data_IF_304148138208
#
_entry.id   IF_304148138208
#
_cell.length_a   1.000
_cell.length_b   1.000
_cell.length_c   1.000
_cell.angle_alpha   90.00
_cell.angle_beta   90.00
_cell.angle_gamma   90.00
#
_symmetry.space_group_name_H-M   'P 1'
#
loop_
_entity.id
_entity.type
_entity.pdbx_description
1 polymer ?
#
# COMPACT_ATOMS: atom_id res chain seq x y z
N UNK A 1 38.65 -30.12 2.89
CA UNK A 1 38.30 -30.72 1.56
C UNK A 1 36.60 -30.52 1.34
N UNK A 2 36.54 -29.73 0.50
CA UNK A 2 35.50 -29.15 0.38
C UNK A 2 34.34 -30.24 -0.35
N UNK A 3 33.86 -30.75 0.22
CA UNK A 3 32.23 -31.12 -0.54
C UNK A 3 31.07 -30.76 -0.80
N UNK A 4 31.08 -30.02 -1.24
CA UNK A 4 29.72 -29.25 -2.39
C UNK A 4 28.66 -30.02 -2.54
N UNK A 5 27.19 -30.08 -1.72
CA UNK A 5 26.16 -30.50 -1.81
C UNK A 5 25.19 -30.08 -2.49
N UNK A 6 24.82 -30.48 -3.95
CA UNK A 6 23.96 -29.66 -4.80
C UNK A 6 22.54 -30.46 -4.84
N UNK A 7 21.83 -29.76 -3.83
CA UNK A 7 20.21 -30.47 -3.42
C UNK A 7 19.56 -29.42 -2.64
N UNK A 8 19.54 -28.10 -3.17
CA UNK A 8 18.00 -27.68 -2.46
C UNK A 8 17.33 -26.25 -3.26
N UNK A 9 16.46 -27.06 -4.73
CA UNK A 9 15.57 -25.61 -5.22
C UNK A 9 14.61 -26.19 -5.68
N UNK A 10 13.75 -27.02 -5.06
CA UNK A 10 11.99 -26.80 -5.44
C UNK A 10 11.25 -26.95 -4.05
N UNK A 11 11.19 -25.21 -4.02
CA UNK A 11 9.89 -25.04 -2.85
C UNK A 11 9.96 -23.36 -3.30
N UNK A 12 9.53 -22.78 -4.05
CA UNK A 12 9.06 -21.46 -3.98
C UNK A 12 8.00 -20.74 -4.84
N UNK A 13 6.87 -20.89 -4.60
CA UNK A 13 5.49 -20.19 -5.68
C UNK A 13 4.64 -19.56 -4.77
N UNK A 14 4.55 -18.35 -4.63
CA UNK A 14 3.71 -17.21 -4.11
C UNK A 14 4.31 -16.58 -2.58
N UNK A 15 5.09 -15.48 -2.88
CA UNK A 15 4.79 -14.12 -2.04
C UNK A 15 5.89 -13.25 -2.57
N UNK A 16 5.41 -12.05 -2.92
CA UNK A 16 6.26 -11.35 -3.74
C UNK A 16 5.01 -10.32 -4.40
N UNK A 17 4.91 -9.06 -3.09
CA UNK A 17 4.34 -7.84 -3.66
C UNK A 17 4.10 -7.41 -2.39
N UNK A 18 4.82 -6.18 -2.00
CA UNK A 18 4.77 -4.87 -1.14
C UNK A 18 5.61 -4.15 -0.70
N UNK A 19 6.70 -3.51 -1.62
CA UNK A 19 7.56 -3.10 -1.11
C UNK A 19 7.00 -1.59 -2.08
N UNK A 20 6.76 -0.76 -1.63
CA UNK A 20 5.67 0.63 -2.36
C UNK A 20 5.53 1.46 -1.25
N UNK A 21 6.29 2.10 -0.83
CA UNK A 21 6.28 3.27 -0.39
C UNK A 21 6.86 4.85 -0.68
N UNK A 22 5.99 5.10 -1.32
CA UNK A 22 6.56 6.56 -2.23
C UNK A 22 5.34 7.41 -1.67
N UNK A 23 5.89 8.83 -1.31
CA UNK A 23 5.08 9.90 -0.73
C UNK A 23 5.22 10.50 -1.88
N UNK A 24 3.54 11.01 -2.27
CA UNK A 24 3.28 11.91 -3.25
C UNK A 24 3.40 13.49 -2.46
N UNK A 25 4.80 14.37 -3.36
CA UNK A 25 4.26 15.79 -3.05
C UNK A 25 3.26 16.41 -3.54
N UNK A 26 2.54 16.99 -3.35
CA UNK A 26 1.41 17.73 -4.04
C UNK A 26 1.75 19.39 -3.24
N UNK A 27 2.56 19.88 -4.54
CA UNK A 27 3.04 21.09 -4.64
C UNK A 27 1.48 22.46 -4.53
N UNK A 28 1.20 23.04 -3.56
CA UNK A 28 0.45 24.17 -3.19
C UNK A 28 0.68 25.23 -4.40
N UNK A 29 0.14 25.05 -5.32
CA UNK A 29 0.09 26.84 -5.98
C UNK A 29 -0.77 27.42 -5.18
N UNK A 30 -0.45 29.53 -6.09
CA UNK A 30 -1.66 29.93 -5.35
C UNK A 30 -3.12 29.72 -5.90
N UNK A 31 -3.73 30.28 -4.75
CA UNK A 31 -5.28 29.66 -4.68
C UNK A 31 -6.08 30.11 -5.61
N UNK A 32 -6.17 29.27 -6.43
CA UNK A 32 -7.28 29.21 -7.90
C UNK A 32 -8.39 28.76 -7.52
N UNK A 33 -9.82 29.41 -8.05
CA UNK A 33 -10.73 29.05 -7.87
C UNK A 33 -11.34 27.22 -8.47
N UNK A 34 -10.05 26.80 -9.60
CA UNK A 34 -10.11 25.87 -10.25
C UNK A 34 -8.51 25.15 -9.91
N UNK A 35 -7.71 24.72 -9.39
CA UNK A 35 -7.28 23.67 -9.59
C UNK A 35 -6.90 21.86 -9.62
N UNK A 36 -6.00 21.40 -10.02
CA UNK A 36 -5.81 20.08 -10.19
C UNK A 36 -4.88 19.57 -9.41
N UNK A 37 -5.66 18.44 -8.60
CA UNK A 37 -5.03 17.43 -7.64
C UNK A 37 -4.49 16.55 -8.18
N UNK A 38 -2.99 16.23 -8.09
CA UNK A 38 -2.47 14.63 -8.87
C UNK A 38 -1.66 14.21 -7.78
N UNK A 39 -2.15 13.18 -7.69
CA UNK A 39 -0.61 11.44 -7.10
C UNK A 39 -0.65 10.10 -7.48
N UNK A 40 0.53 10.10 -7.24
CA UNK A 40 0.87 8.33 -7.85
C UNK A 40 1.60 7.97 -6.90
N UNK A 41 1.04 6.68 -6.84
CA UNK A 41 1.76 5.94 -5.96
C UNK A 41 2.25 4.70 -6.84
N UNK A 42 3.44 4.22 -6.47
CA UNK A 42 4.32 2.98 -7.22
C UNK A 42 4.33 2.13 -6.38
N UNK A 43 4.21 0.90 -7.35
CA UNK A 43 4.69 -0.51 -7.00
C UNK A 43 5.64 -1.32 -7.90
N UNK A 44 6.42 -2.54 -7.46
CA UNK A 44 7.02 -2.55 -8.37
C UNK A 44 6.74 -3.98 -8.98
N UNK A 45 6.14 -4.24 -9.88
CA UNK A 45 6.18 -5.59 -10.52
C UNK A 45 6.94 -6.10 -11.23
N UNK A 46 7.67 -7.64 -9.57
CA UNK A 46 8.90 -7.90 -10.06
C UNK A 46 8.69 -9.18 -11.09
N UNK A 47 7.15 -9.67 -11.74
CA UNK A 47 7.51 -10.50 -13.19
C UNK A 47 7.47 -9.85 -14.34
N UNK A 48 7.16 -8.11 -14.64
CA UNK A 48 7.72 -7.52 -15.58
C UNK A 48 9.03 -7.40 -15.56
N UNK A 49 9.38 -6.53 -14.27
CA UNK A 49 10.84 -5.98 -14.30
C UNK A 49 10.04 -4.40 -14.53
N UNK A 50 8.74 -3.94 -14.20
CA UNK A 50 8.28 -2.83 -14.30
C UNK A 50 7.38 -2.13 -13.13
N UNK A 51 7.83 -0.71 -12.94
CA UNK A 51 6.98 -0.05 -11.69
C UNK A 51 5.65 -0.33 -12.63
N UNK A 52 4.53 -0.17 -11.46
CA UNK A 52 3.36 0.36 -11.65
C UNK A 52 3.09 1.40 -10.99
N UNK A 53 2.61 2.77 -11.39
CA UNK A 53 1.94 3.53 -10.82
C UNK A 53 0.14 3.96 -11.00
N UNK A 54 -0.06 3.81 -10.01
CA UNK A 54 -1.40 4.36 -9.70
C UNK A 54 -1.51 5.62 -9.12
N UNK A 55 -2.07 6.12 -10.42
CA UNK A 55 -2.17 7.41 -10.25
C UNK A 55 -3.74 8.27 -9.87
N UNK A 56 -3.67 9.08 -9.02
CA UNK A 56 -5.33 9.31 -8.70
C UNK A 56 -5.40 11.02 -9.07
N UNK A 57 -6.41 11.98 -9.74
CA UNK A 57 -6.40 13.29 -10.44
C UNK A 57 -7.80 13.23 -10.02
N UNK A 58 -7.88 14.92 -9.41
CA UNK A 58 -8.54 15.70 -8.88
C UNK A 58 -8.80 16.95 -9.78
N UNK A 59 -9.63 17.40 -10.23
CA UNK A 59 -10.41 18.57 -10.89
C UNK A 59 -11.20 18.77 -9.70
N UNK A 60 -10.45 20.13 -9.51
CA UNK A 60 -11.50 20.81 -8.27
C UNK A 60 -12.03 22.31 -8.75
N UNK A 61 -13.18 22.79 -9.06
CA UNK A 61 -13.66 23.75 -8.92
C UNK A 61 -15.30 24.60 -8.54
N UNK A 62 -15.62 25.43 -9.38
CA UNK A 62 -17.45 25.40 -9.06
C UNK A 62 -17.96 24.96 -10.40
N UNK A 63 -17.59 24.65 -11.20
CA UNK A 63 -18.33 24.55 -12.43
C UNK A 63 -18.32 22.92 -12.12
N UNK A 64 -19.31 22.57 -12.99
CA UNK A 64 -20.31 21.11 -12.73
C UNK A 64 -19.47 19.78 -13.57
N UNK A 65 -18.93 20.49 -14.95
CA UNK A 65 -18.22 20.13 -15.70
C UNK A 65 -16.87 20.66 -16.18
N UNK A 66 -15.52 19.86 -16.19
CA UNK A 66 -14.44 20.32 -17.17
C UNK A 66 -13.89 19.10 -18.60
N UNK A 67 -13.20 19.59 -19.19
CA UNK A 67 -12.37 18.63 -19.86
C UNK A 67 -11.16 18.97 -20.30
N UNK A 68 -9.98 17.78 -20.33
CA UNK A 68 -8.52 17.44 -20.33
C UNK A 68 -8.61 18.23 -21.57
N UNK A 69 -7.25 19.11 -21.53
CA UNK A 69 -6.68 19.78 -22.70
C UNK A 69 -5.62 19.59 -22.72
N UNK A 70 -5.03 18.62 -21.51
CA UNK A 70 -3.45 17.98 -21.30
C UNK A 70 -3.76 16.83 -20.98
N UNK A 71 -3.07 15.92 -20.94
CA UNK A 71 -2.13 14.34 -19.78
C UNK A 71 -1.04 14.66 -20.56
N UNK A 72 -0.10 14.10 -19.88
CA UNK A 72 1.06 14.13 -20.41
C UNK A 72 1.75 13.29 -18.96
N UNK A 73 2.66 11.80 -19.81
CA UNK A 73 3.03 11.03 -18.76
C UNK A 73 5.40 10.84 -19.37
N UNK A 74 5.41 10.96 -18.11
CA UNK A 74 7.14 10.86 -17.95
C UNK A 74 7.15 9.34 -17.47
N UNK A 75 7.83 8.40 -17.94
CA UNK A 75 8.45 8.42 -19.20
C UNK A 75 7.65 8.96 -20.41
N UNK A 76 8.71 9.62 -21.19
CA UNK A 76 7.79 9.32 -22.79
C UNK A 76 7.57 8.10 -22.86
N UNK A 77 6.56 7.85 -23.99
CA UNK A 77 6.23 6.31 -24.97
C UNK A 77 5.40 5.34 -23.80
N UNK A 78 4.82 6.07 -22.25
CA UNK A 78 4.12 4.93 -21.76
C UNK A 78 2.62 5.47 -21.75
N UNK A 79 1.79 4.94 -21.06
CA UNK A 79 0.11 5.25 -21.19
C UNK A 79 -0.46 5.02 -19.92
N UNK A 80 -1.23 5.44 -19.57
CA UNK A 80 -2.26 5.36 -18.62
C UNK A 80 -3.43 4.57 -18.84
N UNK A 81 -4.38 3.88 -17.86
CA UNK A 81 -4.70 2.75 -18.47
C UNK A 81 -6.14 3.25 -18.08
N UNK A 82 -6.62 4.60 -18.38
CA UNK A 82 -8.14 4.89 -18.22
C UNK A 82 -8.40 5.86 -18.86
N UNK A 83 -9.35 5.41 -19.84
CA UNK A 83 -10.15 6.39 -20.98
C UNK A 83 -10.15 7.64 -20.67
N UNK A 84 -11.16 7.74 -19.37
CA UNK A 84 -10.83 9.13 -19.02
C UNK A 84 -9.63 10.15 -18.54
N UNK A 85 -9.03 9.97 -19.40
CA UNK A 85 -7.46 10.49 -19.25
C UNK A 85 -7.72 11.14 -20.45
N UNK A 86 -8.39 10.21 -21.55
CA UNK A 86 -7.78 11.08 -23.19
C UNK A 86 -8.23 12.36 -23.21
N UNK A 87 -7.24 13.19 -23.83
CA UNK A 87 -7.79 14.66 -24.52
C UNK A 87 -8.30 14.33 -26.01
N UNK A 88 -9.97 14.80 -25.66
CA UNK A 88 -10.56 14.22 -27.61
C UNK A 88 -11.18 15.46 -27.08
N UNK A 89 -11.22 16.83 -26.61
CA UNK A 89 -11.96 17.96 -26.53
C UNK A 89 -13.56 17.98 -26.15
N UNK A 90 -14.25 16.61 -26.56
CA UNK A 90 -15.09 16.27 -26.43
C UNK A 90 -16.03 15.77 -25.29
N UNK A 91 -15.58 15.02 -24.29
CA UNK A 91 -15.49 14.18 -23.25
C UNK A 91 -15.57 15.35 -21.98
N UNK A 92 -16.51 15.30 -21.32
CA UNK A 92 -17.06 15.69 -20.17
C UNK A 92 -16.92 15.17 -18.76
N UNK A 93 -15.77 15.48 -17.68
CA UNK A 93 -15.79 14.79 -16.75
C UNK A 93 -16.82 16.05 -15.50
N UNK A 94 -17.23 15.04 -14.53
CA UNK A 94 -17.46 15.79 -13.73
C UNK A 94 -16.33 16.28 -12.41
N UNK A 95 -16.59 17.60 -12.49
CA UNK A 95 -15.79 18.27 -10.99
C UNK A 95 -16.18 17.62 -10.08
N UNK A 96 -15.05 17.74 -9.11
CA UNK A 96 -14.54 16.91 -7.71
C UNK A 96 -14.73 15.85 -7.62
N UNK A 97 -14.55 15.06 -8.86
CA UNK A 97 -14.58 13.21 -8.78
C UNK A 97 -12.83 13.42 -9.05
N UNK A 98 -12.41 11.65 -8.29
CA UNK A 98 -11.15 11.57 -8.35
C UNK A 98 -11.72 10.45 -9.59
N UNK A 99 -10.26 10.56 -10.43
CA UNK A 99 -9.89 9.64 -11.88
C UNK A 99 -8.73 9.24 -11.55
N UNK A 100 -8.77 7.47 -11.38
CA UNK A 100 -8.03 6.87 -11.35
C UNK A 100 -7.41 6.47 -12.56
N UNK A 101 -5.79 5.94 -12.51
CA UNK A 101 -5.27 4.92 -13.62
C UNK A 101 -3.97 4.49 -13.58
N UNK A 102 -3.38 3.16 -13.81
CA UNK A 102 -2.44 2.56 -13.88
C UNK A 102 -1.20 3.20 -14.97
N UNK A 103 -0.39 3.20 -15.10
CA UNK A 103 0.90 3.53 -15.47
C UNK A 103 2.24 2.75 -15.72
N UNK A 104 2.32 1.62 -16.56
CA UNK A 104 3.63 0.74 -16.55
C UNK A 104 4.77 2.21 -16.54
N UNK A 105 5.75 1.36 -16.22
CA UNK A 105 7.10 2.30 -15.76
C UNK A 105 8.44 1.22 -16.13
N UNK A 106 9.34 1.54 -17.00
CA UNK A 106 10.50 0.64 -16.83
C UNK A 106 11.02 0.29 -16.06
N UNK A 107 11.72 -0.28 -15.31
CA UNK A 107 11.88 -0.72 -13.91
C UNK A 107 13.27 -0.06 -13.37
N UNK A 108 14.08 0.75 -14.74
CA UNK A 108 15.56 1.25 -14.38
C UNK A 108 15.15 2.68 -14.04
N UNK A 109 13.80 3.15 -13.98
CA UNK A 109 13.46 4.28 -13.82
C UNK A 109 13.74 4.48 -12.22
N UNK A 110 13.46 6.11 -11.86
CA UNK A 110 13.52 6.32 -10.84
C UNK A 110 12.38 7.55 -10.30
N UNK A 111 11.50 8.18 -11.18
CA UNK A 111 10.47 8.31 -11.28
C UNK A 111 9.57 8.14 -12.00
N UNK A 112 8.28 8.96 -11.47
CA UNK A 112 7.56 9.01 -12.95
C UNK A 112 6.60 10.28 -12.53
N UNK A 113 6.02 11.32 -13.77
CA UNK A 113 5.40 12.17 -13.57
C UNK A 113 4.32 12.05 -14.61
N UNK A 114 2.89 12.53 -13.84
CA UNK A 114 1.71 13.41 -14.50
C UNK A 114 1.68 14.16 -14.23
N UNK A 115 1.29 14.90 -15.58
CA UNK A 115 0.90 16.86 -15.67
C UNK A 115 -0.50 16.29 -16.74
N UNK A 116 -1.19 17.20 -15.79
CA UNK A 116 -2.73 17.34 -16.48
C UNK A 116 -2.92 18.67 -16.46
N UNK A 117 -3.63 19.35 -17.53
CA UNK A 117 -4.65 20.60 -17.84
C UNK A 117 -5.69 20.63 -18.22
N UNK A 118 -6.99 20.95 -17.09
CA UNK A 118 -7.81 20.98 -17.08
C UNK A 118 -8.63 22.33 -17.58
N UNK A 119 -9.64 22.38 -18.60
CA UNK A 119 -11.05 23.25 -18.80
C UNK A 119 -11.84 23.32 -18.20
N UNK A 120 -12.20 24.63 -17.31
CA UNK A 120 -13.89 24.85 -17.28
C UNK A 120 -14.03 26.30 -18.12
N UNK A 121 -15.66 26.42 -18.03
CA UNK A 121 -15.76 27.75 -18.39
C UNK A 121 -15.85 28.64 -17.74
N UNK A 122 -15.29 28.48 -17.24
CA UNK A 122 -14.58 29.89 -16.43
C UNK A 122 -12.99 29.61 -15.94
N UNK A 123 -12.23 29.04 -16.46
CA UNK A 123 -10.89 29.08 -16.84
C UNK A 123 -10.02 27.53 -16.80
N UNK A 124 -8.69 27.86 -17.01
CA UNK A 124 -7.68 26.72 -17.26
C UNK A 124 -6.80 26.22 -16.13
N UNK A 125 -6.46 25.06 -15.39
CA UNK A 125 -5.63 25.15 -13.90
C UNK A 125 -4.52 23.68 -14.69
N UNK A 126 -3.59 23.43 -14.21
CA UNK A 126 -2.60 22.54 -15.10
C UNK A 126 -1.71 22.59 -13.63
N UNK A 127 -1.59 21.24 -13.35
CA UNK A 127 -0.87 20.51 -11.75
C UNK A 127 -0.19 19.37 -13.07
N UNK A 128 1.00 19.12 -11.86
CA UNK A 128 1.79 17.89 -12.05
C UNK A 128 2.52 17.24 -10.57
N UNK A 129 1.75 16.31 -11.02
CA UNK A 129 2.25 14.93 -9.53
C UNK A 129 3.58 14.02 -9.85
N UNK A 130 4.14 13.74 -9.24
CA UNK A 130 5.40 13.06 -8.88
C UNK A 130 5.05 11.40 -8.17
N UNK A 131 5.84 10.40 -8.80
CA UNK A 131 5.68 9.20 -7.71
C UNK A 131 6.98 9.17 -8.17
N UNK A 132 7.61 9.31 -7.16
CA UNK A 132 9.54 8.66 -7.04
C UNK A 132 9.26 7.35 -6.62
N UNK A 133 10.62 6.33 -6.80
CA UNK A 133 11.24 5.01 -6.72
C UNK A 133 12.01 4.84 -6.04
N UNK A 134 12.19 4.07 -5.06
CA UNK A 134 13.14 3.42 -4.43
C UNK A 134 13.70 2.40 -5.09
N UNK A 135 14.77 2.71 -5.70
CA UNK A 135 16.20 2.06 -6.15
C UNK A 135 15.37 1.79 -7.59
N UNK A 136 15.18 0.47 -8.23
CA UNK A 136 15.81 -0.23 -9.72
C UNK A 136 14.56 -1.40 -9.32
N UNK A 137 13.38 -1.58 -9.99
CA UNK A 137 12.32 -2.64 -10.02
C UNK A 137 13.37 -3.56 -11.34
N UNK A 138 13.84 -4.74 -10.73
CA UNK A 138 13.96 -6.12 -11.34
C UNK A 138 13.11 -7.00 -11.53
N UNK A 139 13.23 -7.52 -12.65
CA UNK A 139 12.31 -8.85 -12.87
C UNK A 139 12.86 -10.18 -11.85
N UNK A 140 12.07 -10.68 -11.22
CA UNK A 140 13.22 -11.93 -10.68
C UNK A 140 13.10 -13.35 -11.66
N UNK A 141 14.51 -13.14 -12.30
CA UNK A 141 14.95 -14.36 -12.57
C UNK A 141 14.52 -15.75 -12.14
N UNK A 142 13.56 -16.43 -12.37
CA UNK A 142 13.55 -18.15 -12.11
C UNK A 142 14.81 -18.65 -11.85
N UNK A 143 14.84 -18.90 -10.60
CA UNK A 143 16.24 -19.83 -10.40
C UNK A 143 16.83 -20.69 -11.71
N UNK A 144 17.54 -20.80 -11.61
CA UNK A 144 18.50 -21.94 -12.97
C UNK A 144 18.52 -22.90 -12.50
N UNK A 145 17.54 -24.00 -12.91
CA UNK A 145 17.40 -25.29 -12.29
C UNK A 145 18.46 -26.00 -13.07
N UNK A 146 19.68 -27.04 -12.51
CA UNK A 146 20.38 -27.52 -13.06
C UNK A 146 20.23 -28.71 -13.55
N UNK A 147 20.50 -29.15 -15.13
CA UNK A 147 20.50 -30.66 -15.44
C UNK A 147 20.79 -31.60 -14.72
N UNK A 148 19.74 -32.33 -14.85
CA UNK A 148 19.98 -33.78 -13.52
C UNK A 148 20.85 -34.96 -13.64
N UNK A 149 22.06 -34.77 -13.11
CA UNK A 149 22.53 -36.32 -12.90
C UNK A 149 21.81 -37.59 -11.83
N UNK A 150 21.37 -38.35 -12.42
CA UNK A 150 21.13 -39.01 -11.35
C UNK A 150 21.72 -40.01 -10.49
N UNK A 151 21.40 -39.66 -8.78
CA UNK A 151 21.51 -40.99 -8.00
C UNK A 151 20.72 -40.54 -6.62
N UNK A 152 20.49 -42.09 -6.27
CA UNK A 152 20.25 -42.35 -4.94
C UNK A 152 19.15 -41.26 -3.75
N UNK A 153 18.18 -41.87 -3.11
CA UNK A 153 17.00 -41.71 -2.19
C UNK A 153 18.06 -41.72 -1.06
N UNK A 154 17.79 -40.22 -0.14
CA UNK A 154 17.78 -40.30 1.20
C UNK A 154 16.79 -39.53 1.49
N UNK A 155 15.83 -39.30 2.90
CA UNK A 155 14.84 -38.24 2.85
C UNK A 155 15.77 -37.15 3.25
N UNK A 156 14.89 -35.70 2.92
CA UNK A 156 15.16 -34.96 2.91
C UNK A 156 15.06 -34.26 4.34
N UNK A 157 16.04 -33.78 5.14
CA UNK A 157 15.50 -32.81 6.26
C UNK A 157 15.93 -31.47 5.84
N UNK A 158 14.81 -30.86 6.18
CA UNK A 158 14.28 -29.40 5.87
C UNK A 158 15.12 -28.56 5.74
N UNK A 159 15.55 -27.54 5.65
CA UNK A 159 15.75 -25.98 5.89
C UNK A 159 15.36 -25.60 7.01
N UNK A 160 15.87 -24.99 8.37
CA UNK A 160 15.30 -23.96 9.34
C UNK A 160 15.11 -22.91 8.18
N UNK A 161 13.24 -23.14 8.08
CA UNK A 161 12.47 -21.99 7.67
C UNK A 161 13.02 -20.63 8.16
N UNK A 162 12.75 -19.81 7.30
CA UNK A 162 12.69 -18.88 7.67
C UNK A 162 11.19 -18.06 8.46
N UNK A 163 11.63 -17.43 9.63
CA UNK A 163 10.25 -16.80 10.06
C UNK A 163 9.03 -16.79 9.15
N UNK A 164 7.90 -17.11 9.64
CA UNK A 164 6.86 -16.82 8.96
C UNK A 164 6.06 -15.03 9.29
N UNK A 165 5.51 -14.55 8.19
CA UNK A 165 5.39 -12.92 8.09
C UNK A 165 4.18 -12.87 9.03
N UNK A 166 4.09 -12.31 10.30
CA UNK A 166 2.54 -11.83 11.08
C UNK A 166 1.69 -11.53 9.87
N UNK A 167 0.35 -12.15 9.84
CA UNK A 167 -0.63 -11.52 8.97
C UNK A 167 -1.68 -10.47 9.68
N UNK A 168 -1.68 -9.62 9.07
CA UNK A 168 -2.56 -8.47 9.83
C UNK A 168 -4.31 -8.90 10.19
N UNK A 169 -4.73 -8.25 10.91
CA UNK A 169 -6.50 -8.40 11.50
C UNK A 169 -6.61 -7.50 11.59
N UNK A 170 -7.43 -7.03 10.61
CA UNK A 170 -7.97 -5.38 10.24
C UNK A 170 -9.43 -5.84 9.82
N UNK A 171 -10.73 -5.35 11.13
CA UNK A 171 -12.35 -4.95 10.29
C UNK A 171 -12.77 -4.08 11.05
N UNK A 172 -13.43 -3.18 10.29
CA UNK A 172 -14.72 -2.27 10.82
C UNK A 172 -15.85 -2.51 10.45
N UNK A 173 -17.00 -2.33 11.21
CA UNK A 173 -17.95 -2.45 11.32
C UNK A 173 -18.68 -0.86 11.57
N UNK A 174 -19.87 -0.47 11.81
CA UNK A 174 -20.37 0.45 12.26
C UNK A 174 -20.52 1.26 13.32
N UNK A 175 -20.25 0.21 14.49
CA UNK A 175 -20.01 0.43 15.57
C UNK A 175 -18.60 0.49 16.00
N UNK A 176 -17.56 -0.49 15.29
CA UNK A 176 -15.92 -0.96 16.05
C UNK A 176 -15.33 -0.82 15.13
N UNK A 177 -13.88 -1.21 15.40
CA UNK A 177 -12.68 -1.00 14.64
C UNK A 177 -11.78 -2.35 15.10
N UNK A 178 -12.13 -3.11 14.68
CA UNK A 178 -10.87 -4.39 15.29
C UNK A 178 -9.34 -4.31 14.61
N UNK A 179 -8.79 -4.63 15.31
CA UNK A 179 -6.98 -4.58 15.30
C UNK A 179 -6.42 -5.94 15.91
N UNK A 180 -5.62 -6.41 15.03
CA UNK A 180 -4.73 -7.37 15.50
C UNK A 180 -3.76 -7.87 14.72
N UNK A 181 -3.11 -9.26 14.84
CA UNK A 181 -1.97 -9.92 14.17
C UNK A 181 -1.92 -11.90 14.16
N UNK A 182 -2.40 -12.19 13.29
CA UNK A 182 -2.13 -13.67 13.16
C UNK A 182 -0.39 -14.04 13.10
N UNK A 183 0.19 -14.48 14.42
CA UNK A 183 1.58 -14.08 14.35
C UNK A 183 2.05 -15.84 14.52
N UNK A 184 2.67 -16.02 13.50
CA UNK A 184 3.09 -17.43 12.85
C UNK A 184 4.10 -18.45 13.79
N UNK A 185 4.01 -19.73 14.29
CA UNK A 185 4.55 -20.13 15.29
C UNK A 185 6.01 -20.03 15.36
N UNK A 186 6.94 -19.93 14.24
CA UNK A 186 8.62 -19.21 14.03
C UNK A 186 8.81 -17.84 14.17
N UNK A 187 7.69 -16.62 14.18
CA UNK A 187 7.68 -15.35 14.49
C UNK A 187 8.74 -14.76 15.86
N UNK A 188 8.49 -13.69 15.78
CA UNK A 188 8.82 -13.13 17.10
C UNK A 188 7.50 -12.97 18.06
N UNK A 189 7.67 -12.07 19.73
CA UNK A 189 6.96 -11.42 20.41
C UNK A 189 6.84 -10.29 19.48
N UNK A 190 5.49 -9.99 19.56
CA UNK A 190 4.96 -8.65 19.27
C UNK A 190 4.44 -7.76 20.21
N UNK A 191 4.48 -6.61 20.11
CA UNK A 191 3.46 -6.41 21.39
C UNK A 191 3.09 -4.47 20.38
N UNK A 192 1.80 -5.00 21.03
CA UNK A 192 0.73 -3.80 20.11
C UNK A 192 0.46 -2.65 21.12
N UNK A 193 0.62 -1.73 21.53
CA UNK A 193 -0.01 -0.34 22.17
C UNK A 193 -0.66 0.33 21.82
N UNK A 194 -1.72 0.65 21.90
CA UNK A 194 -3.24 0.86 21.31
C UNK A 194 -3.31 2.34 22.77
N UNK A 195 -3.37 3.40 21.73
CA UNK A 195 -3.65 5.01 22.44
C UNK A 195 -5.07 5.51 21.26
N UNK A 196 -6.39 5.24 21.54
CA UNK A 196 -7.31 5.68 21.55
C UNK A 196 -7.50 7.40 21.43
N UNK A 197 -8.15 7.84 20.53
CA UNK A 197 -8.43 9.16 20.79
C UNK A 197 -9.82 9.56 21.95
N UNK A 198 -10.11 8.54 22.54
CA UNK A 198 -10.84 9.00 23.58
C UNK A 198 -10.09 8.55 24.92
N UNK A 199 -8.55 8.72 24.97
CA UNK A 199 -7.49 8.83 26.29
C UNK A 199 -7.47 7.31 26.64
N UNK A 200 -8.40 6.23 25.87
CA UNK A 200 -8.02 4.58 26.58
C UNK A 200 -6.51 4.00 26.03
N UNK A 201 -6.16 3.67 26.38
CA UNK A 201 -4.55 2.87 26.09
C UNK A 201 -4.48 1.12 27.04
N UNK A 202 -4.46 0.63 25.76
CA UNK A 202 -4.21 -1.51 25.92
C UNK A 202 -3.13 -1.25 25.55
N UNK A 203 -2.75 -2.86 25.79
CA UNK A 203 -1.65 -3.34 25.22
C UNK A 203 -1.74 -4.68 24.79
N UNK A 204 -1.64 -5.52 23.95
CA UNK A 204 -1.39 -6.53 23.76
C UNK A 204 -0.30 -7.54 23.00
N UNK A 205 0.18 -8.37 24.01
CA UNK A 205 1.43 -9.53 23.74
C UNK A 205 0.99 -10.25 22.64
N UNK A 206 1.89 -10.74 21.81
CA UNK A 206 1.32 -11.48 20.81
C UNK A 206 2.41 -12.42 20.50
N UNK A 207 2.66 -13.63 21.29
CA UNK A 207 3.72 -14.61 21.26
C UNK A 207 3.60 -15.37 20.02
N UNK A 208 5.03 -15.59 19.40
CA UNK A 208 4.91 -16.95 18.20
C UNK A 208 3.87 -17.68 18.16
N UNK A 209 2.93 -17.95 17.22
CA UNK A 209 1.77 -19.14 16.88
C UNK A 209 0.90 -18.83 17.66
N UNK A 210 0.57 -17.85 17.91
CA UNK A 210 -0.61 -16.69 18.84
C UNK A 210 -1.55 -16.04 17.17
N UNK A 211 -2.62 -15.59 17.23
CA UNK A 211 -3.41 -15.16 16.68
C UNK A 211 -4.89 -14.45 18.02
N UNK A 212 -4.39 -13.03 17.97
CA UNK A 212 -4.58 -12.22 18.76
C UNK A 212 -5.00 -10.92 18.20
N UNK A 213 -6.34 -10.29 18.60
CA UNK A 213 -6.81 -8.54 18.43
C UNK A 213 -7.71 -8.59 19.47
N UNK A 214 -7.26 -6.80 19.68
CA UNK A 214 -8.61 -5.43 20.39
C UNK A 214 -9.53 -5.37 19.69
N UNK A 215 -10.47 -5.21 19.92
CA UNK A 215 -11.92 -4.40 19.50
C UNK A 215 -11.99 -3.32 20.28
N UNK A 216 -12.12 -2.27 19.67
CA UNK A 216 -12.65 -1.11 19.81
C UNK A 216 -14.20 -0.42 19.66
N UNK A 217 -15.53 0.67 20.39
CA UNK A 217 -16.42 1.20 19.59
C UNK A 217 -15.54 2.43 19.08
N UNK A 218 -16.22 2.39 17.97
CA UNK A 218 -15.77 3.40 17.25
C UNK A 218 -16.69 4.42 16.59
N UNK A 219 -17.03 5.34 16.27
CA UNK A 219 -17.67 6.40 15.69
C UNK A 219 -16.79 7.27 14.95
N UNK A 220 -17.71 7.90 14.26
CA UNK A 220 -17.04 8.99 13.24
C UNK A 220 -16.26 10.18 14.00
N UNK A 221 -14.83 10.33 13.41
CA UNK A 221 -13.70 10.83 14.18
C UNK A 221 -13.46 10.25 15.46
N UNK A 222 -13.37 8.89 15.12
CA UNK A 222 -12.58 8.28 16.77
C UNK A 222 -10.89 7.61 15.64
N UNK A 223 -9.87 7.96 16.56
CA UNK A 223 -9.00 7.64 16.18
C UNK A 223 -8.00 6.66 16.93
N UNK A 224 -6.73 5.93 16.64
CA UNK A 224 -6.01 4.72 17.62
C UNK A 224 -4.85 5.42 16.95
N UNK A 225 -3.63 5.68 17.88
CA UNK A 225 -2.44 5.79 17.64
C UNK A 225 -2.01 4.58 18.19
N UNK A 226 -1.73 3.21 16.98
CA UNK A 226 -1.13 1.76 17.22
C UNK A 226 0.57 1.92 17.36
N UNK A 227 1.05 1.52 18.20
CA UNK A 227 2.40 1.46 18.76
C UNK A 227 3.03 -0.19 18.25
N UNK A 228 3.33 -0.15 17.44
CA UNK A 228 3.91 -2.19 17.17
C UNK A 228 5.23 -1.63 17.80
N UNK A 229 5.76 -3.05 18.35
CA UNK A 229 7.02 -3.28 18.77
C UNK A 229 7.35 -4.96 19.12
N UNK A 230 8.89 -4.54 18.61
CA UNK A 230 9.06 -5.98 18.72
C UNK A 230 10.56 -6.58 19.16
N UNK A 231 11.31 -7.13 19.42
CA UNK A 231 12.44 -7.17 20.05
C UNK A 231 13.30 -8.30 19.20
N UNK A 232 14.24 -8.19 18.78
CA UNK A 232 14.71 -9.29 17.47
C UNK A 232 16.35 -9.31 17.57
N UNK A 233 16.67 -10.20 17.93
CA UNK A 233 18.57 -10.86 18.14
C UNK A 233 19.04 -9.49 19.05
N UNK A 234 18.21 -9.14 20.27
CA UNK A 234 18.22 -8.36 21.21
C UNK A 234 18.20 -6.69 20.98
N UNK A 235 17.73 -6.27 19.62
CA UNK A 235 17.50 -5.08 19.56
C UNK A 235 15.85 -4.80 19.66
N UNK A 236 15.22 -3.56 20.40
CA UNK A 236 13.94 -3.01 20.29
C UNK A 236 13.51 -2.21 18.85
N UNK A 237 12.25 -2.51 18.60
CA UNK A 237 12.12 -1.54 17.29
C UNK A 237 10.81 -1.64 17.83
N UNK A 238 10.53 -0.22 17.38
CA UNK A 238 9.25 0.89 17.72
C UNK A 238 8.79 1.30 16.79
N UNK A 239 7.46 1.81 16.12
CA UNK A 239 7.06 1.94 15.64
C UNK A 239 5.68 2.56 15.33
N UNK A 240 5.04 3.61 15.23
CA UNK A 240 3.59 4.29 15.69
C UNK A 240 2.45 4.63 15.01
N UNK A 241 1.57 4.47 14.48
CA UNK A 241 0.82 5.01 13.41
C UNK A 241 -0.34 5.78 13.55
N UNK A 242 -1.31 6.35 13.20
CA UNK A 242 -2.37 6.59 13.74
C UNK A 242 -3.52 6.30 12.88
N UNK A 243 -4.69 5.50 13.07
CA UNK A 243 -5.14 4.76 12.18
C UNK A 243 -6.34 5.53 12.80
N UNK A 244 -7.24 6.47 11.89
CA UNK A 244 -8.47 7.11 11.54
C UNK A 244 -9.46 5.90 11.49
N UNK A 245 -10.63 5.58 12.19
CA UNK A 245 -12.15 5.12 12.28
C UNK A 245 -12.34 5.63 10.66
N UNK A 246 -13.32 4.90 10.01
CA UNK A 246 -14.32 5.46 8.85
C UNK A 246 -15.21 4.29 8.90
N UNK A 247 -16.72 5.19 8.94
CA UNK A 247 -18.01 4.12 9.13
C UNK A 247 -18.39 3.76 7.82
N UNK A 248 -18.57 2.53 7.54
CA UNK A 248 -18.51 2.08 6.27
C UNK A 248 -20.04 2.45 5.97
N UNK A 249 -20.48 2.77 4.40
CA UNK A 249 -21.59 3.27 3.61
C UNK A 249 -22.84 2.67 4.38
N UNK A 250 -22.70 1.50 4.37
CA UNK A 250 -24.28 0.69 4.53
C UNK A 250 -25.08 1.51 6.09
N UNK A 251 -24.60 1.71 7.54
CA UNK A 251 -24.72 2.17 8.35
C UNK A 251 -25.66 2.69 8.63
N UNK A 252 -26.56 3.36 7.79
CA UNK A 252 -27.44 4.21 7.65
C UNK A 252 -28.65 3.52 7.63
N UNK A 253 -28.93 2.35 7.76
CA UNK A 253 -30.55 1.20 7.59
C UNK A 253 -31.56 1.79 8.53
N UNK A 254 -31.62 2.60 9.22
CA UNK A 254 -31.90 2.30 10.33
C UNK A 254 -33.14 4.06 10.45
N UNK A 255 -34.25 4.46 9.84
CA UNK A 255 -35.42 5.27 9.86
C UNK A 255 -35.26 6.55 9.59
N UNK A 256 -36.10 6.46 8.74
CA UNK A 256 -37.03 7.71 8.59
C UNK A 256 -36.24 9.33 7.23
N UNK A 257 -36.59 9.06 6.54
CA UNK A 257 -36.52 10.37 5.94
C UNK A 257 -35.64 11.11 5.27
N UNK A 258 -36.19 11.25 4.22
CA UNK A 258 -35.33 12.32 2.64
C UNK A 258 -34.21 13.52 3.15
N UNK A 259 -32.85 12.35 2.77
CA UNK A 259 -31.73 13.43 2.85
C UNK A 259 -31.22 12.42 1.34
N UNK A 260 -30.77 13.64 0.79
CA UNK A 260 -30.00 13.28 -0.78
C UNK A 260 -28.88 12.44 -0.54
N UNK A 261 -28.12 11.29 -1.78
CA UNK A 261 -27.23 10.50 -1.46
C UNK A 261 -25.86 11.36 -1.27
N UNK A 262 -25.26 11.24 0.28
CA UNK A 262 -23.67 11.62 0.46
C UNK A 262 -23.21 10.57 -0.46
N UNK A 263 -22.60 11.07 -1.41
CA UNK A 263 -21.74 9.95 -2.60
C UNK A 263 -20.26 10.94 -2.37
N UNK A 264 -19.84 10.84 -0.90
CA UNK A 264 -18.29 11.41 -0.93
C UNK A 264 -17.73 10.47 -0.08
N UNK A 265 -18.18 9.07 1.35
CA UNK A 265 -18.03 9.09 1.78
C UNK A 265 -17.13 7.60 1.44
N UNK A 266 -17.62 7.16 0.36
CA UNK A 266 -17.10 5.67 -0.30
C UNK A 266 -15.76 5.29 -0.89
N UNK A 267 -14.74 6.64 -0.87
CA UNK A 267 -13.72 6.33 -1.17
C UNK A 267 -12.41 6.07 -0.12
N UNK A 268 -13.15 6.60 1.16
CA UNK A 268 -11.57 7.01 2.29
C UNK A 268 -11.39 5.56 2.96
N UNK A 269 -12.80 4.64 3.16
CA UNK A 269 -12.19 3.26 3.98
C UNK A 269 -11.02 2.26 3.79
N UNK A 270 -10.54 2.71 2.01
CA UNK A 270 -9.52 1.98 1.91
C UNK A 270 -8.55 2.15 2.30
N UNK A 271 -8.45 3.87 2.76
CA UNK A 271 -7.15 4.84 2.94
C UNK A 271 -6.82 4.38 4.81
N UNK A 272 -7.63 4.25 5.75
CA UNK A 272 -7.51 3.42 7.00
C UNK A 272 -6.99 2.45 7.22
N UNK A 273 -7.37 1.09 6.55
CA UNK A 273 -7.02 -0.47 6.54
C UNK A 273 -5.66 0.04 5.75
N UNK A 274 -5.28 0.49 4.81
CA UNK A 274 -3.93 0.65 4.05
C UNK A 274 -3.00 1.12 5.33
N UNK A 275 -3.05 2.30 5.91
CA UNK A 275 -2.43 2.75 7.02
C UNK A 275 -1.96 1.88 8.04
N UNK A 276 -2.73 1.11 8.47
CA UNK A 276 -2.70 -0.11 9.67
C UNK A 276 -1.44 -0.92 8.94
N UNK A 277 -1.58 -1.50 7.44
CA UNK A 277 -0.92 -2.73 7.08
C UNK A 277 0.47 -1.95 7.10
N UNK A 278 0.38 -0.92 6.82
CA UNK A 278 1.68 -0.19 5.56
C UNK A 278 2.43 -0.03 7.36
N UNK A 279 2.26 0.37 8.31
CA UNK A 279 2.53 0.74 9.80
C UNK A 279 3.61 -0.46 9.94
N UNK A 280 2.72 -1.64 9.91
CA UNK A 280 2.64 -3.39 10.47
C UNK A 280 4.00 -4.09 9.10
N UNK A 281 3.72 -3.60 7.77
CA UNK A 281 5.00 -3.86 6.82
C UNK A 281 6.19 -3.69 6.82
N UNK A 282 6.18 -2.00 7.45
CA UNK A 282 7.41 -1.62 7.79
C UNK A 282 8.10 -1.93 8.68
N UNK A 283 7.51 -2.23 9.94
CA UNK A 283 8.47 -2.77 10.85
C UNK A 283 9.20 -4.21 10.41
N UNK A 284 8.32 -5.12 9.97
CA UNK A 284 8.60 -6.30 9.13
C UNK A 284 9.77 -6.20 8.13
N UNK A 285 9.49 -5.33 7.72
CA UNK A 285 10.44 -5.13 6.16
C UNK A 285 11.87 -4.87 6.85
N UNK A 286 11.81 -3.91 8.04
CA UNK A 286 12.71 -3.93 8.95
C UNK A 286 13.73 -4.79 9.66
N UNK A 287 12.87 -5.56 9.70
CA UNK A 287 12.95 -6.86 10.91
C UNK A 287 13.70 -8.10 9.62
N UNK A 288 13.30 -8.12 8.78
CA UNK A 288 13.48 -9.18 8.01
C UNK A 288 15.29 -8.74 7.10
N UNK A 289 15.53 -7.29 7.00
CA UNK A 289 16.34 -6.56 6.75
C UNK A 289 17.72 -6.50 7.22
N UNK A 290 17.19 -6.98 8.58
CA UNK A 290 18.52 -6.68 9.74
C UNK A 290 19.26 -7.88 10.16
N UNK A 291 18.29 -9.54 9.87
CA UNK A 291 18.92 -10.37 9.69
C UNK A 291 19.96 -10.72 8.17
N UNK A 292 21.39 -10.25 9.41
CA UNK A 292 22.38 -11.03 8.41
C UNK A 292 22.15 -12.52 8.05
N UNK A 293 21.73 -12.50 7.00
CA UNK A 293 22.18 -14.43 6.56
C UNK A 293 23.44 -14.36 6.75
N UNK A 294 23.90 -15.39 7.95
CA UNK A 294 25.08 -15.84 8.06
C UNK A 294 24.97 -17.42 7.24
N UNK A 295 25.57 -17.32 5.94
CA UNK A 295 25.89 -18.02 5.12
C UNK A 295 27.09 -18.83 5.85
N UNK A 296 27.23 -19.43 6.94
CA UNK A 296 28.03 -20.58 7.25
C UNK A 296 27.94 -21.87 6.50
N UNK A 297 28.84 -21.85 6.03
CA UNK A 297 29.33 -22.73 4.98
C UNK A 297 29.83 -24.08 4.90
#
# INVERSE_FOLDING_TARGET
>A
MNLKSPLRRTAVLAAGALIGLSGAFALAGPASAHHNIVSGQATCDKVAGEWVVDWSVQAVGNAPTYKWTEVSLTPAGTTIDNEAFKVDGKTELENNKVVTGKQRVPGTETSSTLTVAAHWTSGDAKATGTATFEGKCEKETPPTTPTPTPTATTPPVTPPDLPGEPAPIFEETCDTITIGLDNPADGVEITLGYKTSKGEQRTLVIKPGEKKSETFSAKPGFSIDLTFSATVDGKKYSETDTIKYEQPADCDSSGNGGGLPVTGAAAGGIAGGAAALLAVGAGLFFMARRRKVKFTA
#
